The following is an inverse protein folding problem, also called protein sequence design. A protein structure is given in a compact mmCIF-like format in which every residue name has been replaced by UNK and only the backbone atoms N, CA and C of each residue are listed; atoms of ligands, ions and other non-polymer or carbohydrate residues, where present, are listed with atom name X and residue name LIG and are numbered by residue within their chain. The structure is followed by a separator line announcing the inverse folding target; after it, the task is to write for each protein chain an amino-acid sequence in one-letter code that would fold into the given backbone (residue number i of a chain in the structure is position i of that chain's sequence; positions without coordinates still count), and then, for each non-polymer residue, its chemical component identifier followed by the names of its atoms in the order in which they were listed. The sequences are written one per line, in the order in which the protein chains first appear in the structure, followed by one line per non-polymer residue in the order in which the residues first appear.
data_IF_245074432592
#
_entry.id   IF_245074432592
#
_cell.length_a   1.000
_cell.length_b   1.000
_cell.length_c   1.000
_cell.angle_alpha   90.00
_cell.angle_beta   90.00
_cell.angle_gamma   90.00
#
_symmetry.space_group_name_H-M   'P 1'
#
loop_
_entity.id
_entity.type
_entity.pdbx_description
1 polymer ?
#
# COMPACT_ATOMS: atom_id res chain seq x y z
N UNK A 1 34.62 32.16 -40.07
CA UNK A 1 32.99 32.17 -39.92
C UNK A 1 33.09 30.36 -39.50
N UNK A 2 33.54 30.29 -38.24
CA UNK A 2 33.61 29.01 -37.28
C UNK A 2 31.94 29.08 -36.57
N UNK A 3 30.99 28.19 -36.84
CA UNK A 3 29.81 28.41 -36.17
C UNK A 3 30.48 27.17 -35.04
N UNK A 4 30.33 27.71 -33.82
CA UNK A 4 30.41 26.79 -32.64
C UNK A 4 29.03 26.13 -32.08
N UNK A 5 29.24 25.28 -32.74
CA UNK A 5 27.86 24.47 -31.96
C UNK A 5 27.90 24.43 -30.44
N UNK A 6 27.58 24.93 -30.27
CA UNK A 6 26.88 25.17 -28.38
C UNK A 6 26.50 23.79 -28.40
N UNK A 7 27.19 23.34 -27.12
CA UNK A 7 27.10 22.70 -26.17
C UNK A 7 25.60 22.92 -25.39
N UNK A 8 24.67 22.33 -25.74
CA UNK A 8 23.45 21.93 -25.10
C UNK A 8 23.58 21.18 -24.10
N UNK A 9 24.52 22.10 -23.04
CA UNK A 9 24.58 21.74 -21.45
C UNK A 9 23.10 21.59 -21.07
N UNK A 10 22.27 20.64 -21.06
CA UNK A 10 21.26 20.33 -20.27
C UNK A 10 21.24 20.48 -19.29
N UNK A 11 21.13 21.77 -19.03
CA UNK A 11 20.57 22.52 -17.63
C UNK A 11 19.41 21.99 -17.25
N UNK A 12 19.64 20.20 -16.60
CA UNK A 12 18.62 19.94 -15.59
C UNK A 12 19.19 20.34 -14.52
N UNK A 13 18.98 21.61 -14.36
CA UNK A 13 18.94 22.00 -13.05
C UNK A 13 17.45 20.64 -12.75
N UNK A 14 17.58 20.24 -11.85
CA UNK A 14 16.74 19.58 -10.66
C UNK A 14 16.30 21.25 -9.91
N UNK A 15 15.28 21.93 -10.16
CA UNK A 15 14.61 22.31 -9.81
C UNK A 15 14.87 21.78 -8.38
N UNK A 16 15.25 21.98 -7.27
CA UNK A 16 14.99 21.76 -5.82
C UNK A 16 13.25 22.16 -5.83
N UNK A 17 12.18 21.35 -6.38
CA UNK A 17 11.28 21.94 -5.82
C UNK A 17 11.36 22.12 -4.41
N UNK A 18 11.59 23.56 -3.83
CA UNK A 18 11.57 24.12 -2.40
C UNK A 18 10.17 23.35 -2.02
N UNK A 19 10.19 22.19 -1.14
CA UNK A 19 9.30 21.77 -0.56
C UNK A 19 8.09 23.15 0.05
N UNK A 20 7.08 23.10 -0.69
CA UNK A 20 6.06 23.90 -0.37
C UNK A 20 5.53 23.76 1.04
N UNK A 21 5.86 24.61 2.23
CA UNK A 21 5.08 24.47 3.12
C UNK A 21 3.86 24.84 3.54
N UNK A 22 3.04 24.11 4.12
CA UNK A 22 1.36 24.47 4.33
C UNK A 22 2.17 24.48 6.43
N UNK A 23 0.62 24.76 6.83
CA UNK A 23 0.56 24.93 8.22
C UNK A 23 -0.33 24.85 8.80
N UNK A 24 -0.83 23.52 9.57
CA UNK A 24 -1.73 22.85 10.26
C UNK A 24 -2.43 24.36 11.19
N UNK A 25 -3.91 23.87 10.80
CA UNK A 25 -5.23 26.08 11.34
C UNK A 25 -5.77 24.50 12.40
N UNK A 26 -6.03 23.45 11.74
CA UNK A 26 -6.91 22.48 12.93
C UNK A 26 -6.78 21.03 12.81
N UNK A 27 -6.62 20.09 14.02
CA UNK A 27 -7.25 19.25 14.32
C UNK A 27 -8.06 18.65 15.03
N UNK A 28 -8.75 17.49 14.44
CA UNK A 28 -10.22 17.00 14.53
C UNK A 28 -9.85 15.07 14.74
N UNK A 29 -9.42 14.73 15.45
CA UNK A 29 -9.32 13.44 15.40
C UNK A 29 -8.53 13.10 14.31
N UNK A 30 -8.56 12.37 13.09
CA UNK A 30 -7.99 12.05 11.97
C UNK A 30 -7.99 12.80 10.90
N UNK A 31 -8.58 14.00 10.98
CA UNK A 31 -8.86 14.74 10.62
C UNK A 31 -8.16 16.19 10.35
N UNK A 32 -6.78 16.53 9.54
CA UNK A 32 -6.13 17.71 9.87
C UNK A 32 -6.50 18.25 8.55
N UNK A 33 -6.73 19.74 9.03
CA UNK A 33 -7.10 20.97 7.91
C UNK A 33 -5.69 22.16 7.93
N UNK A 34 -4.72 21.95 6.42
CA UNK A 34 -3.58 22.72 6.50
C UNK A 34 -3.79 23.61 5.32
N UNK A 35 -3.21 24.64 6.05
CA UNK A 35 -3.09 26.36 4.93
C UNK A 35 -2.08 25.97 4.11
N UNK A 36 -2.18 26.42 2.75
CA UNK A 36 -0.80 26.98 1.96
C UNK A 36 -1.16 28.20 2.07
N UNK A 37 0.37 28.65 1.75
CA UNK A 37 0.42 30.74 1.13
C UNK A 37 0.26 30.87 -0.29
N UNK A 38 0.69 29.52 -1.38
CA UNK A 38 0.56 29.89 -2.84
C UNK A 38 0.38 28.82 -3.46
N UNK A 39 0.27 27.63 -3.27
CA UNK A 39 0.24 26.34 -4.06
C UNK A 39 -0.72 25.92 -3.14
N UNK A 40 -1.60 24.79 -3.75
CA UNK A 40 -3.14 24.35 -3.21
C UNK A 40 -2.33 23.04 -4.02
N UNK A 41 -1.98 21.70 -2.78
CA UNK A 41 -1.88 20.72 -3.02
C UNK A 41 -2.87 19.58 -3.90
N UNK A 42 -2.34 18.56 -4.98
CA UNK A 42 -3.79 18.34 -5.04
C UNK A 42 -4.50 16.95 -4.51
N UNK A 43 -5.72 16.33 -5.01
CA UNK A 43 -6.30 15.83 -4.13
C UNK A 43 -6.01 14.53 -4.35
N UNK A 44 -5.58 13.63 -3.35
CA UNK A 44 -4.67 12.65 -3.13
C UNK A 44 -3.67 12.39 -2.74
N UNK A 45 -3.09 13.84 -3.05
CA UNK A 45 -1.69 14.13 -2.96
C UNK A 45 -1.14 13.59 -0.93
N UNK A 46 0.12 12.76 -0.97
CA UNK A 46 0.92 13.01 0.20
C UNK A 46 1.31 13.97 0.72
N UNK A 47 1.26 14.70 2.15
CA UNK A 47 1.66 16.05 2.84
C UNK A 47 2.42 15.12 3.82
N UNK A 48 3.46 15.79 4.00
CA UNK A 48 4.33 14.67 5.39
C UNK A 48 4.39 15.69 6.31
N UNK A 49 4.61 15.54 7.58
CA UNK A 49 4.70 16.39 8.70
C UNK A 49 5.66 15.58 9.73
N UNK A 50 6.16 16.29 10.68
CA UNK A 50 6.73 16.13 11.86
C UNK A 50 5.73 15.35 12.94
N UNK A 51 5.40 14.68 13.87
CA UNK A 51 4.95 14.11 15.08
C UNK A 51 5.30 13.92 16.12
N UNK A 52 6.18 14.80 16.97
CA UNK A 52 7.02 14.43 17.88
C UNK A 52 8.24 13.53 17.55
N UNK A 53 8.76 13.70 16.81
CA UNK A 53 10.17 12.80 16.39
C UNK A 53 9.53 11.73 15.32
N UNK A 54 8.08 11.42 15.10
CA UNK A 54 7.78 10.41 13.86
C UNK A 54 6.90 10.97 13.00
N UNK A 55 7.27 10.16 11.85
CA UNK A 55 6.40 10.87 10.28
C UNK A 55 5.64 10.41 9.86
N UNK A 56 4.62 11.70 9.79
CA UNK A 56 2.81 11.34 9.92
C UNK A 56 2.53 11.79 8.55
N UNK A 57 2.21 10.75 7.74
CA UNK A 57 1.60 11.27 6.26
C UNK A 57 0.28 11.57 6.43
N UNK A 58 -0.20 12.21 5.83
CA UNK A 58 -1.46 12.87 5.75
C UNK A 58 -1.99 13.23 4.29
N UNK A 59 -3.13 12.77 3.71
CA UNK A 59 -3.85 12.83 2.36
C UNK A 59 -4.93 13.73 1.96
N UNK A 60 -4.43 14.25 1.09
CA UNK A 60 -5.47 15.30 0.82
C UNK A 60 -6.88 14.58 0.56
N UNK A 61 -7.58 15.05 1.00
CA UNK A 61 -8.99 14.84 0.88
C UNK A 61 -10.19 15.68 0.26
N UNK A 62 -10.05 16.74 0.08
CA UNK A 62 -11.05 17.78 -0.11
C UNK A 62 -10.42 19.11 0.06
N UNK A 63 -10.33 19.93 -0.97
CA UNK A 63 -10.31 21.52 -1.01
C UNK A 63 -11.57 22.15 -0.33
N UNK A 64 -11.00 22.98 0.71
CA UNK A 64 -12.33 24.11 1.59
C UNK A 64 -12.02 25.44 0.76
N UNK A 65 -11.09 25.93 -0.09
CA UNK A 65 -11.28 27.39 -0.55
C UNK A 65 -10.25 27.98 0.60
N UNK A 66 -9.70 29.16 0.01
CA UNK A 66 -8.98 30.14 0.84
C UNK A 66 -7.43 29.73 0.65
N UNK A 67 -7.13 28.90 -0.01
CA UNK A 67 -5.84 27.61 -0.09
C UNK A 67 -5.72 26.63 1.15
N UNK A 68 -6.34 26.55 1.55
CA UNK A 68 -6.92 25.66 3.21
C UNK A 68 -7.27 24.16 2.11
N UNK A 69 -6.32 23.53 2.73
CA UNK A 69 -6.93 21.40 2.21
C UNK A 69 -7.34 21.13 3.44
N UNK A 70 -7.99 20.04 3.53
CA UNK A 70 -8.89 18.81 4.35
C UNK A 70 -8.16 17.83 3.85
N UNK A 71 -7.16 17.01 5.38
CA UNK A 71 -6.58 16.00 5.09
C UNK A 71 -6.80 14.99 5.75
N UNK A 72 -6.08 13.90 5.67
CA UNK A 72 -7.15 12.33 6.45
C UNK A 72 -5.42 12.07 7.10
N UNK A 73 -5.01 11.98 8.38
CA UNK A 73 -4.24 10.72 8.73
C UNK A 73 -4.13 9.25 8.42
N UNK A 74 -2.54 9.92 7.87
CA UNK A 74 -2.42 7.62 7.96
C UNK A 74 -2.09 7.06 9.32
N UNK A 75 -1.63 7.95 10.57
CA UNK A 75 -1.54 7.83 11.70
C UNK A 75 -1.92 8.62 12.63
N UNK A 76 -1.50 7.96 14.01
CA UNK A 76 -1.53 8.98 14.95
C UNK A 76 -1.31 10.51 14.82
N UNK A 77 -2.56 11.16 15.25
CA UNK A 77 -2.51 12.22 15.49
C UNK A 77 -2.60 13.50 17.04
N UNK A 78 -2.14 12.30 17.82
CA UNK A 78 -2.10 12.55 19.20
C UNK A 78 -0.88 13.46 19.16
N UNK A 79 -0.81 14.43 19.97
CA UNK A 79 0.61 15.46 20.02
C UNK A 79 0.69 16.37 18.99
N UNK A 80 -0.24 16.40 18.01
CA UNK A 80 0.10 17.02 16.43
C UNK A 80 -0.71 18.30 17.41
N UNK A 81 0.54 19.25 16.53
CA UNK A 81 -0.59 21.19 17.70
C UNK A 81 -0.77 21.78 16.14
N UNK A 82 -1.73 22.98 16.32
CA UNK A 82 -1.77 24.09 15.34
C UNK A 82 -0.56 24.58 15.61
N UNK A 83 -0.10 25.30 14.07
CA UNK A 83 0.85 25.59 13.51
C UNK A 83 1.84 24.97 13.17
N UNK A 84 2.20 23.76 13.39
CA UNK A 84 3.21 22.98 12.78
C UNK A 84 3.27 22.91 11.08
N UNK A 85 4.72 22.91 10.85
CA UNK A 85 5.09 22.80 8.99
C UNK A 85 4.53 21.92 8.57
N UNK A 86 3.99 21.45 7.32
CA UNK A 86 3.47 20.56 6.55
C UNK A 86 4.38 20.50 5.19
N UNK A 87 4.75 19.49 4.97
CA UNK A 87 5.47 19.85 3.44
C UNK A 87 4.18 19.23 2.60
N UNK A 88 4.13 19.46 1.18
CA UNK A 88 3.30 18.66 0.08
C UNK A 88 4.85 17.92 -0.57
N UNK A 89 4.62 16.29 -0.89
CA UNK A 89 5.49 15.50 -1.94
C UNK A 89 5.41 16.06 -3.03
N UNK A 90 4.03 16.32 -3.24
CA UNK A 90 3.79 16.87 -4.93
C UNK A 90 3.84 15.30 -5.56
N UNK A 91 2.99 14.22 -5.11
CA UNK A 91 2.41 12.92 -5.44
C UNK A 91 1.83 12.46 -4.22
N UNK A 92 0.72 11.39 -4.77
CA UNK A 92 0.24 10.51 -4.27
C UNK A 92 0.85 9.38 -3.17
N UNK A 93 0.39 8.80 -1.86
CA UNK A 93 1.19 8.24 -1.16
C UNK A 93 1.68 7.32 -2.32
N UNK A 94 3.52 6.53 -1.85
CA UNK A 94 3.87 5.55 -2.94
C UNK A 94 4.32 4.98 -1.57
N UNK A 95 4.41 3.80 -1.68
CA UNK A 95 4.68 2.85 -1.12
C UNK A 95 5.85 1.59 -1.93
N UNK A 96 6.68 0.89 -1.59
CA UNK A 96 8.07 0.45 -1.77
C UNK A 96 7.04 -1.20 -2.64
N UNK A 97 7.96 -2.08 -3.86
CA UNK A 97 6.99 -2.58 -4.47
C UNK A 97 8.16 -3.21 -5.06
N UNK A 98 8.07 -4.45 -5.56
CA UNK A 98 8.60 -5.96 -6.09
C UNK A 98 9.26 -6.75 -4.78
N UNK A 99 9.90 -7.93 -5.20
CA UNK A 99 10.59 -8.83 -4.40
C UNK A 99 11.22 -8.53 -2.90
N UNK A 100 11.58 -6.93 -3.06
CA UNK A 100 11.82 -6.77 -1.08
C UNK A 100 10.78 -6.62 -0.73
N UNK A 101 9.15 -6.63 -0.70
CA UNK A 101 8.55 -6.59 0.13
C UNK A 101 8.12 -8.55 0.30
N UNK A 102 8.89 -9.24 0.29
CA UNK A 102 8.25 -10.78 0.18
C UNK A 102 8.48 -10.99 1.42
N UNK A 103 8.14 -11.84 2.34
CA UNK A 103 8.30 -12.00 3.85
C UNK A 103 7.98 -10.91 4.70
N UNK A 104 7.34 -9.62 4.06
CA UNK A 104 7.80 -8.41 5.16
C UNK A 104 5.99 -8.09 5.31
N UNK A 105 6.07 -7.73 6.64
CA UNK A 105 4.72 -6.73 7.30
C UNK A 105 4.66 -5.27 6.68
N UNK A 106 4.07 -5.07 6.03
CA UNK A 106 4.11 -3.45 5.93
C UNK A 106 2.91 -2.56 6.24
N UNK A 107 2.70 -1.14 6.78
CA UNK A 107 1.98 -0.89 6.88
C UNK A 107 1.08 0.25 5.41
N UNK A 108 0.27 0.81 5.72
CA UNK A 108 -0.62 1.74 4.72
C UNK A 108 0.43 2.46 3.98
N UNK A 109 1.42 3.04 4.79
CA UNK A 109 2.36 4.13 3.96
C UNK A 109 3.99 2.95 3.00
N UNK A 110 3.86 1.77 3.46
CA UNK A 110 4.46 1.03 3.18
C UNK A 110 5.89 0.91 3.73
N UNK A 111 5.80 1.29 5.10
CA UNK A 111 6.97 1.15 6.33
C UNK A 111 6.67 -0.26 7.10
N UNK A 112 7.83 -1.15 6.82
CA UNK A 112 7.58 -2.25 7.88
C UNK A 112 7.06 -2.28 9.41
N UNK A 113 6.83 -2.80 10.15
CA UNK A 113 6.08 -3.49 11.50
C UNK A 113 6.65 -4.56 11.88
N UNK A 114 7.35 -5.43 10.91
CA UNK A 114 8.11 -6.74 11.63
C UNK A 114 9.39 -6.61 12.52
N UNK A 115 9.95 -5.59 12.36
CA UNK A 115 11.22 -5.11 13.24
C UNK A 115 12.56 -5.69 12.16
N UNK A 116 12.13 -6.06 11.41
CA UNK A 116 13.51 -6.98 10.15
C UNK A 116 14.41 -5.90 9.84
N UNK A 117 14.25 -4.80 9.67
CA UNK A 117 14.83 -3.47 9.46
C UNK A 117 13.97 -2.99 7.94
N UNK A 118 14.45 -1.69 7.30
CA UNK A 118 14.20 -1.06 6.26
C UNK A 118 13.79 -2.08 5.11
N UNK A 119 12.84 -1.72 4.56
CA UNK A 119 12.57 -2.49 3.12
C UNK A 119 13.53 -1.52 2.05
N UNK A 120 13.99 -2.01 1.01
CA UNK A 120 14.31 -1.35 -0.21
C UNK A 120 13.08 -0.47 -0.99
N UNK A 121 13.57 0.69 -1.01
CA UNK A 121 12.36 1.79 -1.44
C UNK A 121 13.12 2.44 -2.67
N UNK A 122 14.03 1.10 -3.94
CA UNK A 122 14.54 1.29 -4.95
C UNK A 122 13.10 1.59 -5.72
N UNK A 123 12.41 1.09 -5.81
CA UNK A 123 10.73 0.99 -6.47
C UNK A 123 9.92 1.27 -6.03
N UNK A 124 9.03 2.09 -6.49
CA UNK A 124 7.74 2.69 -5.69
C UNK A 124 6.96 2.69 -6.50
N UNK A 125 5.85 2.83 -6.31
CA UNK A 125 4.43 2.65 -6.90
C UNK A 125 3.12 3.90 -6.02
N UNK A 126 2.40 4.22 -6.37
CA UNK A 126 1.57 4.84 -5.90
C UNK A 126 0.13 4.50 -5.75
N UNK A 127 -0.23 4.66 -4.32
CA UNK A 127 -1.84 3.55 -4.13
C UNK A 127 -2.79 4.19 -4.56
N UNK A 128 -2.56 4.83 -5.60
CA UNK A 128 -3.46 5.57 -6.47
C UNK A 128 -3.18 5.37 -7.62
N UNK A 129 -4.03 4.21 -8.34
CA UNK A 129 -3.56 4.02 -10.07
C UNK A 129 -4.87 3.81 -10.56
N UNK A 130 -4.64 4.45 -11.85
CA UNK A 130 -6.31 4.21 -12.96
C UNK A 130 -6.48 2.84 -13.04
N UNK A 131 -7.31 2.24 -13.31
CA UNK A 131 -7.63 0.91 -13.82
C UNK A 131 -7.02 0.58 -15.10
N UNK A 132 -6.51 -0.61 -15.59
CA UNK A 132 -6.18 -0.92 -16.87
C UNK A 132 -6.94 -0.78 -18.26
N UNK A 133 -6.77 -0.02 -18.84
CA UNK A 133 -7.53 -0.21 -19.90
C UNK A 133 -8.30 -1.27 -20.58
N UNK A 134 -9.22 -1.04 -21.03
CA UNK A 134 -10.51 -2.12 -21.31
C UNK A 134 -9.88 -2.91 -22.47
N UNK A 135 -9.00 -2.29 -23.08
CA UNK A 135 -7.95 -3.43 -24.20
C UNK A 135 -7.29 -4.10 -24.03
N UNK A 136 -6.18 -4.01 -22.97
CA UNK A 136 -5.29 -4.68 -21.97
C UNK A 136 -6.36 -5.84 -21.01
N UNK A 137 -7.88 -6.12 -20.95
CA UNK A 137 -8.30 -6.92 -20.06
C UNK A 137 -7.98 -8.35 -20.94
N UNK A 138 -7.83 -9.13 -20.10
CA UNK A 138 -8.39 -10.64 -21.22
C UNK A 138 -9.61 -10.85 -21.64
N UNK A 139 -9.94 -11.40 -22.11
CA UNK A 139 -11.43 -11.83 -22.27
C UNK A 139 -11.72 -13.57 -22.24
N UNK A 140 -10.91 -14.37 -22.55
CA UNK A 140 -10.67 -15.34 -21.85
C UNK A 140 -10.88 -15.96 -20.56
N UNK A 141 -11.61 -16.51 -19.71
CA UNK A 141 -12.18 -17.31 -18.77
C UNK A 141 -11.74 -18.61 -18.39
N UNK A 142 -10.81 -18.45 -17.69
CA UNK A 142 -9.71 -19.84 -17.40
C UNK A 142 -9.98 -20.01 -15.70
N UNK A 143 -10.27 -21.58 -15.38
CA UNK A 143 -10.86 -21.75 -14.07
C UNK A 143 -9.45 -21.94 -13.57
N UNK A 144 -9.23 -21.29 -12.61
CA UNK A 144 -8.26 -21.59 -11.00
C UNK A 144 -8.06 -22.56 -9.99
N UNK A 145 -7.47 -23.43 -10.52
CA UNK A 145 -7.69 -24.74 -9.66
C UNK A 145 -6.82 -24.34 -8.49
N UNK A 146 -7.44 -24.61 -7.06
CA UNK A 146 -7.38 -24.12 -5.75
C UNK A 146 -6.69 -25.03 -5.06
N UNK A 147 -7.08 -26.24 -5.69
CA UNK A 147 -6.44 -27.91 -4.71
C UNK A 147 -7.37 -28.15 -3.36
N UNK A 148 -8.61 -27.75 -3.34
CA UNK A 148 -9.46 -27.50 -2.38
C UNK A 148 -11.03 -27.97 -3.17
N UNK A 149 -10.99 -29.23 -2.97
CA UNK A 149 -12.11 -30.10 -4.07
C UNK A 149 -13.62 -29.29 -3.96
N UNK A 150 -13.76 -29.33 -1.95
CA UNK A 150 -14.97 -28.64 -2.10
C UNK A 150 -15.49 -27.16 -3.68
N UNK A 151 -14.34 -26.41 -3.24
CA UNK A 151 -14.21 -25.58 -4.11
C UNK A 151 -14.34 -26.00 -5.60
N UNK A 152 -13.44 -26.50 -5.78
CA UNK A 152 -12.74 -26.65 -7.47
C UNK A 152 -14.16 -27.68 -8.01
N UNK A 153 -14.68 -28.38 -7.23
CA UNK A 153 -16.02 -29.13 -7.62
C UNK A 153 -17.14 -28.52 -7.71
N UNK A 154 -17.30 -27.56 -7.12
CA UNK A 154 -18.63 -26.93 -6.35
C UNK A 154 -19.04 -25.27 -6.58
N UNK A 155 -17.95 -24.82 -6.94
CA UNK A 155 -17.47 -23.29 -7.13
C UNK A 155 -16.69 -23.01 -7.54
N UNK A 156 -16.03 -23.65 -9.09
CA UNK A 156 -14.92 -23.49 -9.41
C UNK A 156 -14.67 -21.44 -9.37
N UNK A 157 -13.28 -21.27 -9.16
CA UNK A 157 -12.93 -19.85 -9.28
C UNK A 157 -12.17 -19.75 -10.66
N UNK A 158 -12.49 -18.18 -11.18
CA UNK A 158 -12.17 -17.81 -12.77
C UNK A 158 -10.78 -17.22 -11.71
N UNK A 159 -9.70 -17.39 -12.88
CA UNK A 159 -8.72 -16.37 -12.86
C UNK A 159 -9.23 -14.83 -13.82
N UNK A 160 -8.11 -13.98 -12.53
CA UNK A 160 -9.25 -12.47 -12.24
C UNK A 160 -10.29 -12.61 -11.73
N UNK A 161 -11.09 -13.09 -11.42
CA UNK A 161 -12.14 -13.11 -10.37
C UNK A 161 -12.22 -12.29 -9.22
N UNK A 162 -13.44 -11.87 -8.60
CA UNK A 162 -13.22 -11.21 -7.22
C UNK A 162 -14.11 -12.51 -6.85
N UNK A 163 -13.85 -13.38 -5.47
CA UNK A 163 -14.68 -14.23 -4.43
C UNK A 163 -14.75 -13.68 -3.26
N UNK A 164 -15.95 -13.53 -3.22
CA UNK A 164 -16.20 -13.26 -1.78
C UNK A 164 -16.63 -14.80 -0.64
N UNK A 165 -16.03 -14.68 0.35
CA UNK A 165 -16.02 -15.53 1.50
C UNK A 165 -16.90 -14.91 2.67
N UNK A 166 -18.03 -15.47 2.60
CA UNK A 166 -19.18 -14.66 3.64
C UNK A 166 -19.16 -16.08 4.85
N UNK A 167 -19.19 -15.54 6.01
CA UNK A 167 -19.75 -16.67 7.07
C UNK A 167 -19.54 -15.92 8.49
N UNK A 168 -19.79 -16.42 9.99
CA UNK A 168 -19.92 -15.72 10.97
C UNK A 168 -18.21 -15.93 11.58
N UNK A 169 -18.34 -15.44 12.72
CA UNK A 169 -16.98 -15.97 13.28
C UNK A 169 -16.99 -17.64 13.76
N UNK A 170 -15.20 -17.61 13.82
CA UNK A 170 -14.93 -19.00 13.92
C UNK A 170 -15.77 -20.12 12.32
N UNK A 171 -15.77 -19.75 11.44
CA UNK A 171 -16.27 -20.63 10.65
C UNK A 171 -15.00 -21.23 9.46
N UNK A 172 -13.77 -20.64 9.87
CA UNK A 172 -12.71 -21.14 9.36
C UNK A 172 -12.38 -20.40 8.08
N UNK A 173 -13.41 -19.20 7.71
CA UNK A 173 -12.72 -18.27 6.58
C UNK A 173 -11.28 -17.94 6.47
N UNK A 174 -10.54 -17.74 7.67
CA UNK A 174 -9.29 -17.83 7.36
C UNK A 174 -8.24 -19.24 7.10
N UNK A 175 -8.92 -20.17 7.47
CA UNK A 175 -8.22 -21.51 7.16
C UNK A 175 -8.20 -21.75 5.73
N UNK A 176 -9.13 -21.01 5.11
CA UNK A 176 -9.37 -21.41 4.08
C UNK A 176 -8.27 -20.50 2.87
N UNK A 177 -8.50 -19.39 3.53
CA UNK A 177 -7.38 -18.14 2.87
C UNK A 177 -6.03 -18.55 3.11
N UNK A 178 -5.42 -19.02 4.10
CA UNK A 178 -4.13 -19.87 4.31
C UNK A 178 -4.33 -20.96 3.18
N UNK A 179 -5.04 -21.65 3.22
CA UNK A 179 -4.69 -22.87 2.05
C UNK A 179 -5.08 -22.34 0.89
N UNK A 180 -5.36 -21.63 0.36
CA UNK A 180 -5.15 -21.30 -0.72
C UNK A 180 -4.05 -20.18 -1.32
N UNK A 181 -3.46 -19.84 -0.05
CA UNK A 181 -2.20 -19.31 -0.19
C UNK A 181 -1.17 -20.37 -0.18
N UNK A 182 -1.44 -21.00 0.71
CA UNK A 182 -0.30 -22.51 0.42
C UNK A 182 -0.02 -23.00 -0.85
N UNK A 183 -1.36 -23.34 -1.58
CA UNK A 183 -1.60 -24.23 -2.94
C UNK A 183 -1.07 -22.80 -3.83
N UNK A 184 -1.35 -21.86 -4.00
CA UNK A 184 -1.06 -21.37 -4.53
C UNK A 184 0.85 -20.56 -5.22
N UNK A 185 1.15 -20.76 -3.81
CA UNK A 185 2.69 -20.73 -3.46
C UNK A 185 3.52 -22.09 -3.90
N UNK A 186 2.69 -23.48 -3.50
CA UNK A 186 3.17 -24.54 -3.85
C UNK A 186 3.52 -24.87 -5.03
N UNK A 187 1.71 -24.89 -6.02
CA UNK A 187 1.51 -25.84 -7.14
C UNK A 187 1.81 -24.97 -8.08
N UNK A 188 1.38 -23.30 -8.06
CA UNK A 188 1.47 -22.50 -9.23
C UNK A 188 2.60 -21.02 -9.25
N UNK A 189 3.51 -21.65 -7.92
CA UNK A 189 4.80 -21.04 -7.76
C UNK A 189 4.57 -19.27 -7.94
N UNK A 190 3.57 -18.87 -7.32
CA UNK A 190 2.71 -17.94 -7.66
C UNK A 190 3.16 -16.73 -6.28
N UNK A 191 2.69 -15.73 -6.60
CA UNK A 191 3.16 -14.77 -5.41
C UNK A 191 1.52 -14.50 -4.65
N UNK A 192 1.39 -14.04 -3.34
CA UNK A 192 0.33 -13.81 -2.94
C UNK A 192 0.52 -12.43 -2.03
N UNK A 193 -0.27 -11.98 -2.16
CA UNK A 193 -0.42 -10.68 -0.93
C UNK A 193 -1.58 -10.44 -0.36
N UNK A 194 -1.53 -10.65 0.80
CA UNK A 194 -2.23 -10.42 2.35
C UNK A 194 -2.85 -9.03 2.59
N UNK A 195 -3.73 -8.38 2.45
CA UNK A 195 -4.19 -7.36 2.77
C UNK A 195 -5.73 -7.17 4.13
N UNK A 196 -4.93 -7.26 5.53
CA UNK A 196 -5.57 -7.25 7.05
C UNK A 196 -6.21 -6.09 6.85
N UNK A 197 -7.46 -5.84 6.46
CA UNK A 197 -8.35 -4.75 6.91
C UNK A 197 -9.55 -4.06 8.10
N UNK A 198 -8.60 -3.79 9.14
CA UNK A 198 -9.48 -3.85 10.42
C UNK A 198 -9.77 -4.76 10.84
N UNK A 199 -8.64 -6.03 10.56
CA UNK A 199 -8.92 -7.43 11.69
C UNK A 199 -8.51 -7.09 12.73
N UNK A 200 -8.42 -8.32 13.80
CA UNK A 200 -7.92 -7.92 15.60
C UNK A 200 -6.67 -8.31 15.18
N UNK A 201 -5.48 -7.30 15.66
CA UNK A 201 -4.23 -7.88 15.85
C UNK A 201 -3.93 -8.77 16.05
N UNK A 202 -4.40 -9.90 17.36
CA UNK A 202 -4.17 -10.69 17.21
C UNK A 202 -3.95 -12.06 16.19
N UNK A 203 -4.88 -12.10 15.53
CA UNK A 203 -5.59 -12.78 14.46
C UNK A 203 -4.29 -12.78 13.29
N UNK A 204 -3.92 -11.37 12.86
CA UNK A 204 -2.59 -10.95 12.17
C UNK A 204 -1.66 -11.61 12.40
N UNK A 205 -1.21 -11.42 13.86
CA UNK A 205 -0.08 -12.30 14.03
C UNK A 205 0.12 -13.79 14.39
N UNK A 206 -1.66 -14.16 14.50
CA UNK A 206 -1.86 -15.99 14.62
C UNK A 206 -1.28 -15.98 12.74
N UNK A 207 -2.05 -15.96 12.35
CA UNK A 207 -1.97 -15.79 10.48
C UNK A 207 -0.33 -15.59 10.00
N UNK A 208 0.12 -14.73 10.78
CA UNK A 208 1.82 -15.08 10.10
C UNK A 208 3.12 -15.96 11.05
N UNK A 209 2.59 -16.53 12.16
CA UNK A 209 3.11 -17.77 12.67
C UNK A 209 2.60 -18.90 11.72
N UNK A 210 1.32 -18.85 11.37
CA UNK A 210 0.91 -19.73 10.98
C UNK A 210 1.72 -20.12 9.35
N UNK A 211 2.06 -18.85 9.23
CA UNK A 211 2.48 -18.95 7.48
C UNK A 211 4.39 -19.28 7.44
N UNK A 212 4.41 -18.76 8.71
CA UNK A 212 6.29 -19.39 9.08
C UNK A 212 6.12 -20.78 8.83
N UNK A 213 5.11 -21.36 9.50
CA UNK A 213 5.06 -22.86 10.30
C UNK A 213 4.71 -23.85 8.62
N UNK A 214 3.85 -23.01 7.68
CA UNK A 214 3.35 -23.81 6.22
C UNK A 214 4.60 -23.52 5.44
N UNK A 215 5.90 -22.87 5.63
CA UNK A 215 6.68 -22.52 4.98
C UNK A 215 6.74 -21.19 3.44
N UNK A 216 5.61 -21.29 3.88
CA UNK A 216 5.40 -19.82 3.12
C UNK A 216 6.18 -18.74 3.00
N UNK A 217 6.40 -18.29 4.35
CA UNK A 217 7.48 -17.43 4.78
C UNK A 217 9.08 -17.96 5.26
N UNK A 218 9.65 -17.71 4.62
CA UNK A 218 11.28 -18.11 5.30
C UNK A 218 11.78 -16.89 5.89
N UNK A 219 11.68 -17.20 7.43
CA UNK A 219 12.03 -16.14 8.10
C UNK A 219 13.63 -15.84 8.14
N UNK A 220 14.28 -16.93 7.73
CA UNK A 220 15.51 -16.83 7.07
C UNK A 220 16.28 -15.89 5.99
N UNK A 221 15.51 -16.41 5.08
CA UNK A 221 15.61 -16.27 3.63
C UNK A 221 14.30 -15.59 3.23
N UNK A 222 14.17 -14.53 3.37
CA UNK A 222 12.66 -13.43 3.13
C UNK A 222 12.68 -13.44 1.41
N UNK A 223 13.32 -13.25 0.73
CA UNK A 223 13.56 -13.10 -0.23
C UNK A 223 13.26 -14.31 -1.41
N UNK A 224 13.26 -15.53 -0.17
CA UNK A 224 12.46 -17.07 -0.99
C UNK A 224 10.67 -17.12 -0.45
N UNK A 225 10.28 -16.13 0.31
CA UNK A 225 9.39 -16.12 0.61
C UNK A 225 7.94 -15.57 -0.79
N UNK A 226 6.75 -16.86 -0.06
CA UNK A 226 5.93 -16.49 -1.26
C UNK A 226 4.44 -15.43 -0.93
N UNK A 227 4.54 -14.26 0.46
CA UNK A 227 3.68 -13.93 0.50
C UNK A 227 4.05 -12.49 1.04
N UNK A 228 3.58 -11.44 0.42
CA UNK A 228 3.79 -10.19 0.94
C UNK A 228 2.40 -9.75 2.05
N UNK A 229 2.56 -9.11 3.06
CA UNK A 229 1.11 -8.90 4.23
C UNK A 229 1.70 -7.27 3.84
N UNK A 230 0.11 -6.47 4.12
CA UNK A 230 -0.23 -5.52 4.36
C UNK A 230 -1.37 -5.19 6.07
N UNK A 231 -0.71 -4.71 6.86
CA UNK A 231 -1.61 -4.71 7.52
C UNK A 231 -2.28 -2.85 7.51
N UNK A 232 -3.28 -3.13 8.26
CA UNK A 232 -4.44 -1.79 8.75
C UNK A 232 -5.40 -2.22 9.61
N UNK A 233 -4.60 -3.19 11.06
CA UNK A 233 -5.58 -4.04 12.08
C UNK A 233 -6.49 -2.45 12.80
N UNK A 234 -7.42 -3.12 13.65
CA UNK A 234 -8.47 -2.55 14.07
C UNK A 234 -7.50 -1.38 15.76
N UNK A 235 -6.31 -1.18 15.75
CA UNK A 235 -5.58 -0.28 16.31
C UNK A 235 -5.55 0.98 15.22
N UNK A 236 -5.29 0.45 14.17
CA UNK A 236 -5.01 1.69 13.47
C UNK A 236 -5.98 2.88 13.06
N UNK A 237 -5.57 4.23 12.72
CA UNK A 237 -6.11 5.15 12.34
C UNK A 237 -7.49 5.11 11.16
N UNK A 238 -8.27 5.19 11.38
CA UNK A 238 -9.62 5.31 9.79
C UNK A 238 -8.85 5.41 8.98
N UNK A 239 -8.26 6.29 8.76
CA UNK A 239 -7.41 6.48 7.38
C UNK A 239 -6.72 5.48 7.01
N UNK A 240 -5.55 5.28 7.42
CA UNK A 240 -5.16 3.53 7.58
C UNK A 240 -6.31 3.02 6.88
N UNK A 241 -6.77 2.59 8.06
CA UNK A 241 -7.74 1.46 7.38
C UNK A 241 -8.44 1.40 6.28
N UNK A 242 -8.79 2.57 5.87
CA UNK A 242 -9.58 2.59 4.44
C UNK A 242 -8.49 3.08 3.06
N UNK A 243 -7.51 2.55 3.42
CA UNK A 243 -6.10 2.92 2.64
C UNK A 243 -5.58 1.38 2.48
N UNK A 244 -5.20 0.98 2.77
CA UNK A 244 -4.20 -0.26 3.58
C UNK A 244 -4.67 -1.41 2.58
N UNK A 245 -6.07 -1.59 1.84
CA UNK A 245 -6.62 -2.36 0.20
C UNK A 245 -5.92 -1.95 -0.96
N UNK A 246 -5.75 -0.59 -0.97
CA UNK A 246 -4.86 -0.07 -1.88
C UNK A 246 -3.99 -0.32 -1.61
N UNK A 247 -3.05 -0.09 -0.98
CA UNK A 247 -1.77 -0.48 -0.57
C UNK A 247 -1.16 -2.15 -1.09
N UNK A 248 -2.26 -2.92 -0.50
CA UNK A 248 -2.32 -4.41 -0.70
C UNK A 248 -2.31 -4.64 -2.42
N UNK A 249 -3.33 -3.61 -2.69
CA UNK A 249 -3.67 -3.93 -4.38
C UNK A 249 -2.44 -3.41 -5.11
N UNK A 250 -1.56 -2.69 -4.88
CA UNK A 250 -0.08 -2.30 -5.57
C UNK A 250 0.61 -3.24 -5.81
N UNK A 251 1.10 -3.65 -4.21
CA UNK A 251 1.80 -4.78 -4.24
C UNK A 251 1.47 -6.16 -5.60
N UNK A 252 0.28 -6.24 -5.24
CA UNK A 252 -0.13 -7.10 -6.46
C UNK A 252 -0.57 -7.25 -7.75
N UNK A 253 -0.30 -5.57 -8.04
CA UNK A 253 -0.36 -5.46 -9.21
C UNK A 253 0.96 -5.43 -9.93
N UNK A 254 1.93 -5.29 -8.59
CA UNK A 254 3.32 -5.22 -9.18
C UNK A 254 4.24 -6.39 -9.59
N UNK A 255 3.32 -7.37 -8.76
CA UNK A 255 3.38 -8.90 -9.01
C UNK A 255 3.04 -9.26 -10.41
N UNK A 256 2.08 -8.76 -10.55
CA UNK A 256 0.94 -9.54 -12.09
C UNK A 256 2.06 -8.78 -13.19
N UNK A 257 2.31 -7.47 -12.86
CA UNK A 257 2.94 -6.88 -13.90
C UNK A 257 4.24 -7.47 -14.53
N UNK A 258 5.66 -7.64 -13.59
CA UNK A 258 6.60 -8.53 -13.39
C UNK A 258 6.21 -9.62 -14.00
N UNK A 259 5.10 -10.81 -13.43
CA UNK A 259 5.11 -11.97 -14.25
C UNK A 259 4.34 -11.88 -15.49
N UNK A 260 3.79 -11.21 -15.92
CA UNK A 260 3.33 -10.85 -17.30
C UNK A 260 1.98 -12.62 -17.22
N UNK A 261 1.15 -12.50 -16.37
CA UNK A 261 0.10 -13.16 -16.70
C UNK A 261 -0.79 -12.12 -15.66
#
# INVERSE_FOLDING_TARGET
CHCLVGSEMCIRDRLKMSKELGVITQVIGAVVDVKFESHLPAILNALETDNNGSRLILEVAQHLGENSVRTIAMDSTEGLVRGTTVSDTGSPISVPVGNATLGRILNVVGDPVDEKGKVSQKETRPIHQDAPEFSAQATETEILVTGIKVIDLLCPYSKGGKIGLFGGAGVGKTVLIMELINNIAKVHSGFSVFAGVGERTREGNDLYHEMIESGVINPEKLEESKVALVYGQMNEPPGARARVGLTGLTLAEQFRDQSGT
#
